data_IF_523442680943
#
_entry.id   IF_523442680943
#
_cell.length_a   1.000
_cell.length_b   1.000
_cell.length_c   1.000
_cell.angle_alpha   90.00
_cell.angle_beta   90.00
_cell.angle_gamma   90.00
#
_symmetry.space_group_name_H-M   'P 1'
#
loop_
_entity.id
_entity.type
_entity.pdbx_description
1 polymer ?
#
# COMPACT_ATOMS: atom_id res chain seq x y z
N UNK A 1 -2.19 11.74 -14.77
CA UNK A 1 -1.81 11.61 -13.09
C UNK A 1 -0.65 10.25 -13.47
N UNK A 2 0.29 10.50 -12.12
CA UNK A 2 1.10 9.35 -12.32
C UNK A 2 0.78 8.24 -11.43
N UNK A 3 1.03 6.94 -11.95
CA UNK A 3 0.61 5.71 -11.58
C UNK A 3 2.28 5.31 -10.90
N UNK A 4 2.21 4.84 -10.08
CA UNK A 4 3.27 3.84 -9.60
C UNK A 4 2.77 1.99 -8.67
N UNK A 5 3.73 1.68 -9.28
CA UNK A 5 3.59 -0.01 -9.05
C UNK A 5 4.66 -0.70 -8.35
N UNK A 6 4.42 -1.42 -7.41
CA UNK A 6 4.95 -1.68 -5.98
C UNK A 6 4.55 -3.35 -6.03
N UNK A 7 5.84 -4.44 -6.68
CA UNK A 7 5.10 -5.82 -6.78
C UNK A 7 5.56 -6.42 -5.35
N UNK A 8 4.33 -7.14 -4.67
CA UNK A 8 4.59 -7.80 -3.46
C UNK A 8 5.01 -9.32 -3.63
N UNK A 9 6.57 -9.20 -3.36
CA UNK A 9 7.18 -10.31 -3.60
C UNK A 9 6.23 -12.03 -2.89
N UNK A 10 6.34 -12.94 -4.17
CA UNK A 10 5.70 -14.41 -3.41
C UNK A 10 4.21 -14.07 -3.44
N UNK A 11 3.35 -13.11 -3.86
CA UNK A 11 1.91 -12.97 -3.72
C UNK A 11 1.12 -12.80 -5.53
N UNK A 12 1.66 -12.81 -6.41
CA UNK A 12 1.12 -12.36 -7.39
C UNK A 12 -0.05 -11.08 -7.59
N UNK A 13 0.12 -10.24 -6.31
CA UNK A 13 -0.07 -9.24 -6.05
C UNK A 13 0.75 -7.63 -5.93
N UNK A 14 0.54 -6.79 -6.82
CA UNK A 14 1.01 -5.19 -6.71
C UNK A 14 0.60 -4.44 -5.93
N UNK A 15 0.95 -3.29 -5.22
CA UNK A 15 1.03 -2.11 -4.62
C UNK A 15 0.70 -1.14 -5.99
N UNK A 16 -0.46 -0.87 -6.02
CA UNK A 16 -0.83 0.50 -6.89
C UNK A 16 -0.90 2.00 -5.84
N UNK A 17 -0.23 3.13 -6.26
CA UNK A 17 -0.10 4.32 -6.22
C UNK A 17 -0.18 5.68 -6.67
N UNK A 18 -1.31 6.35 -6.79
CA UNK A 18 -1.54 7.75 -7.43
C UNK A 18 -1.98 8.15 -6.62
N UNK A 19 -2.28 10.30 -7.67
CA UNK A 19 -2.03 11.55 -6.58
C UNK A 19 -3.64 11.10 -6.37
N UNK A 20 -3.93 11.37 -5.20
CA UNK A 20 -5.49 11.24 -4.49
C UNK A 20 -6.71 12.32 -5.42
N UNK A 21 -5.59 13.63 -6.31
CA UNK A 21 -6.13 14.38 -6.63
C UNK A 21 -6.82 15.69 -5.38
N UNK A 22 -6.05 15.10 -4.51
CA UNK A 22 -5.99 16.35 -3.05
C UNK A 22 -5.62 17.40 -3.32
N UNK A 23 -5.73 18.45 -2.18
CA UNK A 23 -4.90 19.56 -2.21
C UNK A 23 -3.79 19.52 -1.87
N UNK A 24 -3.52 18.57 -0.74
CA UNK A 24 -2.72 18.42 -0.24
C UNK A 24 -1.58 17.60 -0.84
N UNK A 25 -0.30 18.15 -0.95
CA UNK A 25 0.51 17.63 -1.67
C UNK A 25 1.44 16.59 -1.45
N UNK A 26 1.07 15.75 -0.18
CA UNK A 26 1.96 14.69 0.34
C UNK A 26 0.38 13.59 0.32
N UNK A 27 -0.66 13.40 -0.27
CA UNK A 27 -2.24 12.25 -0.02
C UNK A 27 -1.41 12.05 -0.74
N UNK A 28 -1.48 10.29 -1.06
CA UNK A 28 -1.61 9.21 -1.63
C UNK A 28 -2.59 8.36 -1.74
N UNK A 29 -3.35 8.07 -3.22
CA UNK A 29 -4.35 6.55 -2.85
C UNK A 29 -3.40 5.36 -3.54
N UNK A 30 -3.71 4.46 -2.61
CA UNK A 30 -3.06 3.00 -2.56
C UNK A 30 -4.73 1.83 -2.93
N UNK A 31 -4.34 0.87 -3.68
CA UNK A 31 -4.93 0.16 -3.87
C UNK A 31 -3.91 -1.52 -4.18
N UNK A 32 -4.46 -2.83 -3.97
CA UNK A 32 -3.74 -4.23 -4.29
C UNK A 32 -4.40 -4.04 -5.89
N UNK A 33 -3.25 -4.55 -6.50
CA UNK A 33 -3.71 -4.82 -8.08
C UNK A 33 -3.18 -6.25 -8.29
N UNK A 34 -4.16 -7.29 -8.93
CA UNK A 34 -3.20 -8.35 -9.21
C UNK A 34 -2.06 -7.69 -10.35
N UNK A 35 -0.52 -8.88 -10.12
CA UNK A 35 0.52 -8.64 -11.34
C UNK A 35 0.13 -8.19 -12.62
N UNK A 36 -0.62 -9.81 -12.94
CA UNK A 36 -0.64 -10.05 -14.48
C UNK A 36 -1.57 -9.16 -15.13
N UNK A 37 -2.64 -9.13 -14.29
CA UNK A 37 -4.02 -8.27 -15.28
C UNK A 37 -3.91 -7.02 -14.93
N UNK A 38 -3.50 -6.44 -13.90
CA UNK A 38 -3.70 -4.84 -13.30
C UNK A 38 -4.57 -4.57 -13.04
N UNK A 39 -5.64 -5.71 -12.93
CA UNK A 39 -7.04 -5.64 -11.72
C UNK A 39 -6.98 -5.07 -10.54
N UNK A 40 -7.68 -4.39 -10.10
CA UNK A 40 -7.60 -4.09 -8.61
C UNK A 40 -8.19 -5.19 -8.28
N UNK A 41 -7.68 -5.42 -6.77
CA UNK A 41 -8.26 -6.20 -5.77
C UNK A 41 -7.99 -5.53 -4.59
N UNK A 42 -9.28 -6.36 -3.59
CA UNK A 42 -9.01 -5.59 -2.43
C UNK A 42 -8.01 -6.89 -1.46
N UNK A 43 -7.10 -6.44 -0.34
CA UNK A 43 -6.54 -6.48 0.24
C UNK A 43 -7.25 -8.50 0.91
N UNK A 44 -6.22 -9.03 0.97
CA UNK A 44 -6.30 -10.63 1.48
C UNK A 44 -6.78 -10.24 3.45
N UNK A 45 -7.60 -11.00 3.90
CA UNK A 45 -8.86 -10.89 5.21
C UNK A 45 -7.20 -10.80 6.38
N UNK A 46 -6.22 -11.81 6.07
CA UNK A 46 -4.81 -11.93 7.23
C UNK A 46 -3.96 -10.86 6.79
N UNK A 47 -4.19 -9.61 5.79
CA UNK A 47 -2.60 -9.20 5.33
C UNK A 47 -3.18 -8.13 6.39
N UNK A 48 -2.08 -7.00 6.46
CA UNK A 48 -2.26 -5.91 7.24
C UNK A 48 -1.10 -5.02 6.57
N UNK A 49 -1.50 -3.67 6.09
CA UNK A 49 -0.90 -2.61 6.16
C UNK A 49 -0.68 -1.19 6.82
N UNK A 50 0.53 -1.02 7.10
CA UNK A 50 1.56 -0.73 8.73
C UNK A 50 2.20 0.29 7.87
N UNK A 51 2.38 1.55 8.70
CA UNK A 51 3.32 2.27 8.82
C UNK A 51 4.93 1.74 9.00
N UNK A 52 6.10 1.86 8.38
CA UNK A 52 7.19 0.94 8.77
C UNK A 52 8.09 2.25 8.79
N UNK A 53 9.12 1.83 9.86
CA UNK A 53 9.87 2.79 10.31
C UNK A 53 9.79 4.41 10.71
N UNK A 54 9.53 4.13 11.26
CA UNK A 54 8.94 5.53 12.45
C UNK A 54 9.15 5.15 13.91
N UNK A 55 10.41 5.57 14.25
CA UNK A 55 11.20 5.62 15.78
C UNK A 55 10.08 6.36 16.80
N UNK A 56 9.37 5.13 17.62
CA UNK A 56 8.33 6.18 18.52
C UNK A 56 7.17 5.65 18.08
N UNK A 57 6.46 5.14 16.62
CA UNK A 57 5.12 4.85 16.32
C UNK A 57 4.71 3.37 16.61
N UNK A 58 3.68 3.43 17.40
CA UNK A 58 3.14 2.21 17.55
C UNK A 58 2.92 1.69 16.42
N UNK A 59 2.87 0.22 15.86
CA UNK A 59 2.15 -0.99 15.32
C UNK A 59 0.62 -0.48 15.29
N UNK A 60 0.01 0.32 14.10
CA UNK A 60 -1.37 0.62 14.25
C UNK A 60 -1.69 -0.09 12.55
N UNK A 61 -2.58 -0.70 12.08
CA UNK A 61 -3.33 -1.12 11.16
C UNK A 61 -4.05 -0.17 10.58
N UNK A 62 -3.24 0.15 9.30
CA UNK A 62 -4.11 1.36 8.36
C UNK A 62 -5.77 0.47 8.25
N UNK A 63 -6.38 1.54 8.04
CA UNK A 63 -8.05 0.71 7.93
C UNK A 63 -8.11 1.09 6.45
N UNK A 64 -8.83 0.45 5.70
CA UNK A 64 -9.15 1.05 4.34
C UNK A 64 -9.97 2.25 4.60
N UNK A 65 -10.39 2.67 3.36
CA UNK A 65 -11.09 4.13 3.52
C UNK A 65 -12.66 3.46 3.51
N UNK A 66 -12.92 2.82 2.75
CA UNK A 66 -14.06 1.92 3.21
C UNK A 66 -14.68 1.21 4.63
N UNK A 67 -13.43 0.97 5.10
CA UNK A 67 -13.50 0.24 6.82
C UNK A 67 -13.76 1.35 7.53
N UNK A 68 -13.38 2.68 7.04
CA UNK A 68 -13.46 4.01 7.77
C UNK A 68 -14.78 4.91 7.86
N UNK A 69 -15.44 4.43 6.80
CA UNK A 69 -16.92 4.69 6.69
C UNK A 69 -17.85 3.15 6.89
N UNK A 70 -17.18 2.56 7.79
CA UNK A 70 -18.36 1.37 8.67
C UNK A 70 -18.57 0.40 7.65
N UNK A 71 -17.93 0.16 6.75
CA UNK A 71 -17.59 -0.99 5.75
C UNK A 71 -17.37 -2.35 6.92
N UNK A 72 -17.66 -3.43 7.32
CA UNK A 72 -16.83 -4.32 7.20
C UNK A 72 -15.95 -5.14 5.83
N UNK A 73 -14.16 -5.60 5.98
CA UNK A 73 -13.92 -5.73 4.95
C UNK A 73 -14.23 -6.80 3.74
N UNK A 74 -15.10 -8.18 4.70
CA UNK A 74 -16.09 -8.81 3.72
C UNK A 74 -17.65 -8.14 2.88
N UNK A 75 -17.61 -7.09 3.34
CA UNK A 75 -18.75 -6.03 2.74
C UNK A 75 -18.08 -5.25 1.56
N UNK A 76 -16.85 -4.70 1.68
CA UNK A 76 -16.34 -3.96 0.32
C UNK A 76 -16.09 -4.64 -1.03
N UNK A 77 -17.05 -4.08 -1.94
CA UNK A 77 -16.89 -4.96 -3.31
C UNK A 77 -15.50 -4.71 -3.40
N UNK A 78 -15.84 -5.97 -4.90
CA UNK A 78 -13.99 -6.70 -4.94
C UNK A 78 -13.67 -5.54 -6.08
N UNK A 79 -12.24 -5.09 -5.57
CA UNK A 79 -11.63 -4.09 -5.95
C UNK A 79 -11.99 -2.88 -6.12
N UNK A 80 -12.41 -2.78 -4.85
CA UNK A 80 -13.29 -1.29 -4.38
C UNK A 80 -12.42 -0.93 -3.23
N UNK A 81 -11.74 -1.85 -2.78
CA UNK A 81 -10.96 -1.13 -1.27
C UNK A 81 -9.79 -0.60 -1.42
N UNK A 82 -9.68 0.44 -1.29
CA UNK A 82 -8.88 1.85 -1.08
C UNK A 82 -8.09 2.50 0.57
N UNK A 83 -6.80 3.00 0.43
CA UNK A 83 -6.46 3.21 1.37
C UNK A 83 -5.91 4.76 0.83
N UNK A 84 -6.09 5.75 2.10
CA UNK A 84 -5.48 6.95 2.35
C UNK A 84 -4.47 6.66 2.95
N UNK A 85 -2.78 7.13 2.26
CA UNK A 85 -1.58 6.89 2.69
C UNK A 85 -0.29 8.46 2.57
N UNK A 86 0.73 8.57 3.15
CA UNK A 86 1.22 10.09 2.59
C UNK A 86 2.61 9.27 2.01
N UNK A 87 2.75 10.25 1.18
CA UNK A 87 4.07 10.39 0.32
C UNK A 87 5.15 11.01 1.40
N UNK A 88 6.12 10.19 0.90
CA UNK A 88 7.08 10.19 2.07
C UNK A 88 7.47 9.44 2.68
N UNK A 89 6.68 8.24 3.10
CA UNK A 89 6.29 7.55 4.12
C UNK A 89 6.90 5.77 4.04
N UNK A 90 7.17 5.20 4.71
CA UNK A 90 7.78 3.81 4.38
C UNK A 90 6.36 3.36 5.22
N UNK A 91 5.77 2.24 4.33
CA UNK A 91 4.96 1.85 4.85
C UNK A 91 5.37 -0.27 4.71
N UNK A 92 4.50 -1.25 5.26
CA UNK A 92 4.75 -2.39 5.39
C UNK A 92 3.35 -3.13 4.89
N UNK A 93 3.65 -4.01 4.82
CA UNK A 93 3.22 -5.21 4.18
C UNK A 93 3.11 -6.63 4.69
N UNK A 94 2.33 -6.98 5.66
CA UNK A 94 2.69 -8.14 6.49
C UNK A 94 1.28 -8.97 6.35
N UNK A 95 1.85 -10.16 6.03
CA UNK A 95 0.90 -11.21 5.46
C UNK A 95 1.88 -12.65 6.28
N UNK A 96 1.10 -13.29 6.74
CA UNK A 96 0.81 -14.59 7.17
C UNK A 96 2.05 -15.71 6.45
N UNK A 97 3.23 -16.24 7.68
CA UNK A 97 4.05 -16.90 7.02
C UNK A 97 4.77 -15.90 6.06
N UNK A 98 5.26 -14.75 5.92
CA UNK A 98 6.05 -14.13 5.10
C UNK A 98 6.67 -13.15 5.93
N UNK A 99 8.05 -12.31 5.76
CA UNK A 99 8.48 -11.57 6.34
C UNK A 99 7.95 -9.94 5.88
N UNK A 100 7.83 -8.94 6.86
CA UNK A 100 7.23 -8.26 6.39
C UNK A 100 7.52 -7.21 5.07
N UNK A 101 6.83 -6.86 4.04
CA UNK A 101 7.62 -6.52 2.83
C UNK A 101 7.18 -4.35 2.81
N UNK A 102 8.24 -4.56 2.95
CA UNK A 102 8.96 -2.80 3.26
C UNK A 102 8.67 -2.14 1.79
N UNK A 103 7.94 -0.92 1.52
CA UNK A 103 7.75 -0.51 0.31
C UNK A 103 7.87 1.32 0.81
N UNK A 104 8.89 2.10 0.10
CA UNK A 104 8.67 3.94 0.50
C UNK A 104 7.43 4.38 -0.90
N UNK A 105 7.06 5.35 -0.29
CA UNK A 105 6.22 6.05 -1.07
C UNK A 105 6.95 7.00 -1.49
N UNK A 106 7.39 7.14 -3.13
CA UNK A 106 8.32 8.91 -3.43
C UNK A 106 7.31 9.83 -3.18
N UNK A 107 8.42 11.03 -2.50
CA UNK A 107 7.92 12.17 -2.48
C UNK A 107 7.02 12.54 -3.38
N UNK A 108 7.90 12.45 -4.75
CA UNK A 108 7.66 13.36 -5.69
C UNK A 108 7.59 11.64 -6.64
N UNK A 109 6.03 11.69 -7.82
CA UNK A 109 6.06 10.64 -8.92
C UNK A 109 6.94 10.90 -9.79
N UNK A 110 7.67 10.14 -9.71
CA UNK A 110 9.06 9.79 -10.32
C UNK A 110 8.56 8.77 -11.79
N UNK A 111 9.38 8.94 -12.79
CA UNK A 111 8.69 7.60 -13.82
C UNK A 111 9.11 6.97 -13.89
N UNK A 112 9.04 5.86 -13.45
CA UNK A 112 9.58 4.66 -13.69
C UNK A 112 9.74 4.12 -11.80
N UNK A 113 9.15 3.12 -11.58
CA UNK A 113 9.52 1.64 -10.86
C UNK A 113 10.19 2.30 -9.07
N UNK A 114 8.81 2.35 -8.05
CA UNK A 114 9.58 2.55 -6.70
C UNK A 114 10.45 1.14 -6.29
N UNK A 115 11.73 1.28 -6.61
CA UNK A 115 12.38 0.11 -6.19
C UNK A 115 12.24 -0.49 -4.85
N UNK A 116 12.26 -2.01 -4.53
CA UNK A 116 12.27 -2.47 -3.18
C UNK A 116 13.83 -2.16 -2.75
N UNK A 117 13.90 -2.01 -1.51
CA UNK A 117 14.93 -2.03 -1.01
C UNK A 117 15.15 -3.27 -0.64
N UNK A 118 16.63 -3.86 -0.70
CA UNK A 118 16.92 -5.16 -0.10
C UNK A 118 17.41 -5.07 1.45
N UNK A 119 17.08 -5.46 2.44
CA UNK A 119 17.12 -5.16 3.46
C UNK A 119 18.64 -6.67 3.63
N UNK A 120 20.19 -5.54 3.28
CA UNK A 120 21.04 -6.03 3.72
C UNK A 120 21.59 -5.35 4.70
N UNK A 121 21.89 -6.06 6.17
CA UNK A 121 22.42 -5.45 7.38
C UNK A 121 23.92 -6.14 7.07
N UNK A 122 25.03 -5.14 7.12
CA UNK A 122 26.03 -5.18 7.50
C UNK A 122 26.50 -5.22 9.04
#
# INVERSE_FOLDING_TARGET
DRVQIVSVPGSGLSVRLWDSGLRTPNECCLDFIDSETGKATNSLEDWMLLPANQTGVFDFVISSREEMFGYQKKDIPAGEERFDIQRGVSYAVRRPNHEDFLFEVPLNSTPGAAQPRDSRAA
#
